data_IF_932778590663
#
_entry.id   IF_932778590663
#
_cell.length_a   1.000
_cell.length_b   1.000
_cell.length_c   1.000
_cell.angle_alpha   90.00
_cell.angle_beta   90.00
_cell.angle_gamma   90.00
#
_symmetry.space_group_name_H-M   'P 1'
#
loop_
_entity.id
_entity.type
_entity.pdbx_description
1 polymer ?
#
# COMPACT_ATOMS: atom_id res chain seq x y z
N UNK A 1 -2.45 -44.67 -2.35
CA UNK A 1 -3.57 -43.43 -2.45
C UNK A 1 -3.91 -43.04 -1.27
N UNK A 2 -3.27 -42.27 -0.23
CA UNK A 2 -3.84 -41.61 1.12
C UNK A 2 -5.21 -40.98 0.61
N UNK A 3 -6.11 -41.79 1.97
CA UNK A 3 -7.97 -41.04 1.61
C UNK A 3 -8.04 -39.45 2.19
N UNK A 4 -8.67 -38.51 0.71
CA UNK A 4 -8.74 -37.08 0.95
C UNK A 4 -9.15 -37.32 2.52
N UNK A 5 -8.38 -36.43 3.26
CA UNK A 5 -8.90 -36.31 4.75
C UNK A 5 -10.04 -34.96 4.43
N UNK A 6 -10.97 -35.28 5.41
CA UNK A 6 -12.01 -34.08 5.08
C UNK A 6 -12.61 -32.88 5.23
N UNK A 7 -12.86 -32.32 4.32
CA UNK A 7 -12.64 -30.82 4.55
C UNK A 7 -13.56 -29.93 5.51
N UNK A 8 -12.89 -29.11 6.01
CA UNK A 8 -13.69 -28.52 7.62
C UNK A 8 -14.06 -27.51 7.17
N UNK A 9 -15.54 -27.15 6.69
CA UNK A 9 -15.72 -26.08 6.58
C UNK A 9 -15.77 -24.87 7.32
N UNK A 10 -15.31 -23.89 7.56
CA UNK A 10 -15.28 -22.76 8.43
C UNK A 10 -16.22 -21.83 8.61
N UNK A 11 -17.26 -21.88 7.55
CA UNK A 11 -18.35 -21.26 7.22
C UNK A 11 -19.73 -21.07 8.31
N UNK A 12 -19.28 -21.60 9.31
CA UNK A 12 -19.86 -21.93 10.58
C UNK A 12 -19.59 -21.06 11.60
N UNK A 13 -20.13 -20.97 13.14
CA UNK A 13 -19.60 -20.72 14.24
C UNK A 13 -19.16 -21.94 14.81
N UNK A 14 -18.44 -22.74 15.38
CA UNK A 14 -17.91 -23.81 16.03
C UNK A 14 -18.48 -23.43 17.24
N UNK A 15 -18.52 -24.73 17.93
CA UNK A 15 -19.11 -24.79 19.61
C UNK A 15 -17.96 -23.47 20.14
N UNK A 16 -18.47 -23.02 21.16
CA UNK A 16 -17.92 -21.77 22.29
C UNK A 16 -16.56 -22.59 22.93
N UNK A 17 -16.20 -23.33 22.67
CA UNK A 17 -14.94 -24.31 23.05
C UNK A 17 -13.97 -24.16 22.18
N UNK A 18 -14.53 -23.89 20.90
CA UNK A 18 -13.48 -24.22 19.64
C UNK A 18 -12.70 -22.79 19.15
N UNK A 19 -13.43 -21.70 19.57
CA UNK A 19 -13.27 -20.26 18.97
C UNK A 19 -11.26 -19.78 18.89
N UNK A 20 -10.91 -19.60 18.19
CA UNK A 20 -9.90 -18.90 18.62
C UNK A 20 -9.31 -18.05 19.54
N UNK A 21 -8.59 -16.85 20.23
CA UNK A 21 -8.61 -16.04 21.18
C UNK A 21 -8.85 -14.73 20.43
N UNK A 22 -9.73 -13.79 21.15
CA UNK A 22 -10.45 -12.38 20.69
C UNK A 22 -8.88 -11.62 20.75
N UNK A 23 -9.65 -10.54 19.49
CA UNK A 23 -8.61 -9.74 19.13
C UNK A 23 -9.27 -8.53 20.05
N UNK A 24 -9.08 -8.09 20.51
CA UNK A 24 -8.91 -6.65 21.13
C UNK A 24 -8.70 -5.69 20.25
N UNK A 25 -8.65 -5.17 19.30
CA UNK A 25 -8.65 -3.89 18.04
C UNK A 25 -8.19 -2.67 18.89
N UNK A 26 -7.17 -2.18 18.69
CA UNK A 26 -7.04 -0.99 19.27
C UNK A 26 -6.24 -0.60 20.70
N UNK A 27 -6.16 -2.19 21.28
CA UNK A 27 -5.56 -2.44 22.47
C UNK A 27 -4.24 -1.97 22.51
N UNK A 28 -3.45 -1.04 23.02
CA UNK A 28 -1.87 -0.61 22.87
C UNK A 28 -0.99 -1.99 23.08
N UNK A 29 -1.08 -2.62 24.48
CA UNK A 29 -0.16 -3.75 24.76
C UNK A 29 -0.45 -5.04 23.95
N UNK A 30 0.40 -5.42 22.99
CA UNK A 30 0.44 -6.31 21.98
C UNK A 30 -0.62 -7.99 22.71
N UNK A 31 0.22 -8.32 23.71
CA UNK A 31 0.03 -9.14 24.76
C UNK A 31 -1.98 -9.34 24.84
N UNK A 32 -1.93 -8.13 25.19
CA UNK A 32 -3.66 -7.79 25.96
C UNK A 32 -4.50 -7.48 24.53
N UNK A 33 -3.70 -7.03 23.38
CA UNK A 33 -4.76 -7.55 22.06
C UNK A 33 -4.66 -8.45 21.67
N UNK A 34 -4.08 -9.25 21.44
CA UNK A 34 -3.91 -10.80 21.11
C UNK A 34 -3.54 -11.02 19.34
N UNK A 35 -2.85 -11.96 19.32
CA UNK A 35 -2.26 -12.34 17.77
C UNK A 35 -3.31 -12.49 17.10
N UNK A 36 -2.87 -12.30 15.96
CA UNK A 36 -3.23 -12.76 14.44
C UNK A 36 -3.38 -14.22 14.16
N UNK A 37 -4.15 -14.92 13.81
CA UNK A 37 -4.26 -16.09 13.58
C UNK A 37 -4.73 -16.41 12.43
N UNK A 38 -4.81 -16.43 11.41
CA UNK A 38 -4.80 -17.07 10.30
C UNK A 38 -4.55 -18.79 9.74
N UNK A 39 -4.30 -19.24 10.54
CA UNK A 39 -3.98 -20.96 10.01
C UNK A 39 -4.72 -21.31 9.45
N UNK A 40 -4.22 -21.98 9.19
CA UNK A 40 -5.01 -23.58 7.86
C UNK A 40 -4.30 -24.64 8.54
N UNK A 41 -4.06 -24.61 9.24
CA UNK A 41 -3.53 -26.35 9.86
C UNK A 41 -4.86 -26.40 10.90
N UNK A 42 -4.70 -25.64 11.83
CA UNK A 42 -5.87 -25.51 13.19
C UNK A 42 -6.80 -24.58 13.02
N UNK A 43 -7.70 -25.22 12.12
CA UNK A 43 -9.18 -23.82 11.92
C UNK A 43 -9.46 -23.58 13.45
N UNK A 44 -9.62 -24.24 14.42
CA UNK A 44 -10.10 -24.04 15.50
C UNK A 44 -9.43 -22.99 16.16
N UNK A 45 -8.60 -22.73 15.88
CA UNK A 45 -7.09 -21.38 16.50
C UNK A 45 -7.56 -20.07 15.51
N UNK A 46 -8.24 -20.42 14.93
CA UNK A 46 -8.77 -19.13 13.67
C UNK A 46 -9.21 -17.82 14.37
N UNK A 47 -8.96 -16.61 14.37
CA UNK A 47 -9.37 -15.70 15.03
C UNK A 47 -9.57 -14.60 13.81
N UNK A 48 -9.43 -14.83 12.35
CA UNK A 48 -9.71 -14.22 11.13
C UNK A 48 -10.23 -14.87 10.32
N UNK A 49 -10.57 -14.03 8.88
CA UNK A 49 -11.27 -14.24 7.62
C UNK A 49 -10.01 -14.35 7.18
N UNK A 50 -10.16 -15.28 5.94
CA UNK A 50 -9.03 -15.41 4.98
C UNK A 50 -7.10 -16.10 5.57
N UNK A 51 -6.51 -16.04 5.27
CA UNK A 51 -4.90 -16.58 5.44
C UNK A 51 -3.83 -15.59 5.33
N UNK A 52 -2.95 -16.04 6.46
CA UNK A 52 -1.32 -15.04 5.57
C UNK A 52 -1.00 -15.59 4.52
N UNK A 53 -0.14 -14.45 4.04
CA UNK A 53 0.94 -14.49 3.01
C UNK A 53 0.28 -13.62 2.00
N UNK A 54 -1.16 -13.03 2.29
CA UNK A 54 -2.03 -11.91 1.51
C UNK A 54 -2.04 -12.41 0.36
N UNK A 55 -2.18 -11.45 -0.98
CA UNK A 55 -2.03 -11.78 -2.23
C UNK A 55 -1.43 -13.29 -2.97
N UNK A 56 -0.26 -13.89 -2.13
CA UNK A 56 0.17 -15.11 -2.27
C UNK A 56 -0.57 -16.25 -1.68
N UNK A 57 -1.66 -16.08 -1.24
CA UNK A 57 -2.31 -17.02 -0.54
C UNK A 57 -2.17 -18.39 -1.47
N UNK A 58 -3.08 -17.99 -2.79
CA UNK A 58 -3.54 -19.11 -3.50
C UNK A 58 -2.17 -19.47 -4.40
N UNK A 59 -1.01 -18.86 -4.89
CA UNK A 59 0.03 -19.33 -5.10
C UNK A 59 0.98 -20.55 -4.02
N UNK A 60 0.61 -19.96 -2.66
CA UNK A 60 0.77 -21.00 -1.19
C UNK A 60 -0.01 -22.31 -1.82
N UNK A 61 -1.17 -22.18 -2.16
CA UNK A 61 -2.35 -23.46 -2.14
C UNK A 61 -1.78 -24.37 -3.43
N UNK A 62 -1.02 -23.60 -4.34
CA UNK A 62 -0.95 -24.07 -5.42
C UNK A 62 0.41 -25.25 -5.22
N UNK A 63 1.53 -24.56 -4.60
CA UNK A 63 2.62 -25.24 -3.70
C UNK A 63 2.15 -26.32 -3.17
N UNK A 64 1.70 -26.47 -2.40
CA UNK A 64 1.15 -27.50 -1.69
C UNK A 64 0.24 -28.69 -2.59
N UNK A 65 -0.61 -27.92 -3.19
CA UNK A 65 -1.13 -29.22 -4.32
C UNK A 65 -0.11 -30.03 -5.13
N UNK A 66 0.97 -28.71 -5.92
CA UNK A 66 2.08 -29.48 -6.76
C UNK A 66 2.98 -30.49 -5.71
N UNK A 67 2.71 -30.08 -4.15
CA UNK A 67 3.43 -31.42 -3.53
C UNK A 67 5.07 -30.41 -3.32
N UNK A 68 4.98 -29.11 -3.25
CA UNK A 68 6.46 -28.63 -2.80
C UNK A 68 6.79 -27.43 -1.72
N UNK A 69 5.44 -27.73 -1.40
CA UNK A 69 5.64 -27.30 0.53
C UNK A 69 4.46 -28.07 0.69
N UNK A 70 5.28 -28.23 2.35
CA UNK A 70 4.48 -29.10 3.06
C UNK A 70 2.95 -28.83 3.75
N UNK A 71 2.15 -28.70 4.06
CA UNK A 71 0.54 -28.53 4.22
C UNK A 71 1.07 -27.56 5.78
N UNK A 72 1.38 -28.96 6.50
CA UNK A 72 1.65 -29.19 7.92
C UNK A 72 3.04 -27.92 8.22
N UNK A 73 3.87 -27.69 7.12
CA UNK A 73 4.84 -26.54 7.40
C UNK A 73 4.97 -25.63 8.70
N UNK A 74 5.46 -25.39 9.20
CA UNK A 74 5.77 -24.45 10.31
C UNK A 74 7.10 -23.66 9.69
N UNK A 75 6.58 -21.79 9.72
CA UNK A 75 8.00 -21.51 9.23
C UNK A 75 8.98 -21.63 10.63
N UNK A 76 10.10 -21.64 10.16
CA UNK A 76 11.05 -20.84 10.86
C UNK A 76 11.17 -19.15 11.19
N UNK A 77 10.88 -18.89 12.10
CA UNK A 77 11.40 -17.51 12.50
C UNK A 77 12.59 -17.17 13.24
N UNK A 78 13.32 -17.63 13.30
CA UNK A 78 14.88 -17.73 13.56
C UNK A 78 15.60 -16.73 13.12
N UNK A 79 16.23 -15.63 13.85
CA UNK A 79 16.73 -14.23 13.27
C UNK A 79 16.00 -13.54 12.17
N UNK A 80 14.53 -13.87 12.31
CA UNK A 80 13.43 -12.85 11.40
C UNK A 80 13.31 -11.71 12.13
N UNK A 81 13.84 -11.07 12.88
CA UNK A 81 13.67 -9.88 14.17
C UNK A 81 13.65 -8.79 13.13
N UNK A 82 12.90 -7.46 12.88
CA UNK A 82 13.76 -6.40 12.56
C UNK A 82 14.86 -5.80 12.73
N UNK A 83 15.20 -5.34 11.42
CA UNK A 83 16.83 -5.12 11.25
C UNK A 83 17.08 -3.58 12.51
N UNK A 84 15.84 -2.66 12.83
CA UNK A 84 15.74 -1.38 13.16
C UNK A 84 14.44 -1.58 13.94
N UNK A 85 14.33 -1.22 14.67
CA UNK A 85 12.87 -1.24 15.75
C UNK A 85 12.15 -0.15 15.26
N UNK A 86 10.70 -0.10 15.10
CA UNK A 86 9.80 0.99 14.32
C UNK A 86 8.77 1.06 15.92
N UNK A 87 8.87 2.35 16.51
CA UNK A 87 7.37 2.07 17.49
C UNK A 87 8.26 2.39 18.95
N UNK A 88 7.82 1.66 19.99
CA UNK A 88 6.14 2.20 19.69
C UNK A 88 5.95 3.60 19.19
N UNK A 89 4.77 3.65 18.66
CA UNK A 89 3.74 5.03 18.51
C UNK A 89 2.58 5.16 19.35
N UNK A 90 1.91 6.22 20.00
CA UNK A 90 0.55 5.97 20.21
C UNK A 90 -0.50 5.74 19.43
N UNK A 91 -0.72 6.06 18.25
CA UNK A 91 -1.32 5.98 17.15
C UNK A 91 -1.48 4.14 16.99
N UNK A 92 -0.62 3.27 17.79
CA UNK A 92 -1.22 2.11 17.78
C UNK A 92 -1.79 1.27 18.47
N UNK A 93 -2.29 2.10 19.29
CA UNK A 93 -3.36 1.92 20.54
C UNK A 93 -4.68 3.12 20.23
N UNK A 94 -4.49 3.73 19.54
CA UNK A 94 -5.60 4.98 18.91
C UNK A 94 -6.79 4.44 18.51
N UNK A 95 -8.03 3.76 19.27
CA UNK A 95 -8.97 3.46 18.13
C UNK A 95 -9.22 4.02 17.07
N UNK A 96 -10.01 3.65 15.58
CA UNK A 96 -9.87 4.02 14.50
C UNK A 96 -8.67 4.38 13.52
N UNK A 97 -7.28 4.48 14.34
CA UNK A 97 -6.02 5.07 14.06
C UNK A 97 -5.82 4.08 12.59
N UNK A 98 -5.46 3.14 12.97
CA UNK A 98 -5.05 2.04 12.12
C UNK A 98 -6.06 0.78 11.81
N UNK A 99 -6.54 0.96 10.99
CA UNK A 99 -7.98 -0.12 10.94
C UNK A 99 -7.79 -1.22 9.59
N UNK A 100 -6.49 -0.84 8.48
CA UNK A 100 -5.67 -1.87 7.23
C UNK A 100 -4.29 -2.42 7.69
N UNK A 101 -4.04 -2.28 8.44
CA UNK A 101 -2.56 -2.81 8.50
C UNK A 101 -2.80 -3.19 10.14
N UNK A 102 -1.99 -4.76 10.50
CA UNK A 102 -1.58 -4.82 11.96
C UNK A 102 -0.31 -4.07 12.43
N UNK A 103 -0.19 -3.16 13.69
CA UNK A 103 0.62 -2.31 14.28
C UNK A 103 1.58 -3.26 14.81
N UNK A 104 1.25 -3.87 15.83
CA UNK A 104 2.06 -5.50 15.74
C UNK A 104 3.08 -6.53 15.30
N UNK A 105 2.94 -6.37 13.68
CA UNK A 105 3.25 -7.30 12.55
C UNK A 105 4.40 -7.83 12.46
N UNK A 106 5.46 -6.96 13.16
CA UNK A 106 6.65 -6.94 12.79
C UNK A 106 7.28 -7.26 14.42
N UNK A 107 6.54 -7.54 14.95
CA UNK A 107 6.78 -8.06 16.49
C UNK A 107 7.04 -9.44 16.88
N UNK A 108 6.17 -10.05 16.08
CA UNK A 108 5.82 -11.68 16.63
C UNK A 108 6.51 -12.58 17.01
N UNK A 109 7.89 -12.42 16.84
CA UNK A 109 9.00 -13.28 17.39
C UNK A 109 9.07 -12.61 18.47
N UNK A 110 8.97 -11.19 18.95
CA UNK A 110 9.22 -11.04 20.19
C UNK A 110 8.63 -10.99 21.19
N UNK A 111 7.11 -10.94 20.76
CA UNK A 111 5.90 -10.64 21.74
C UNK A 111 5.49 -12.13 22.05
N UNK A 112 5.54 -12.61 20.73
CA UNK A 112 4.55 -14.24 20.97
C UNK A 112 5.34 -15.53 21.12
N UNK A 113 6.59 -15.17 21.39
CA UNK A 113 7.61 -16.59 21.74
C UNK A 113 6.80 -17.77 22.26
N UNK A 114 6.69 -17.28 23.04
CA UNK A 114 5.39 -18.25 24.06
C UNK A 114 4.77 -19.38 23.36
N UNK A 115 3.68 -18.73 22.84
CA UNK A 115 2.83 -19.64 21.94
C UNK A 115 3.28 -19.64 20.66
N UNK A 116 4.52 -19.11 20.21
CA UNK A 116 4.93 -20.27 19.01
C UNK A 116 5.58 -21.40 19.55
N UNK A 117 6.22 -21.28 20.57
CA UNK A 117 6.83 -22.68 21.22
C UNK A 117 5.28 -23.75 21.09
N UNK A 118 4.73 -23.15 21.74
CA UNK A 118 3.05 -23.80 21.68
C UNK A 118 2.46 -24.76 20.90
N UNK A 119 3.11 -23.78 19.64
CA UNK A 119 2.73 -24.49 18.32
C UNK A 119 1.66 -23.56 17.46
N UNK A 120 1.17 -22.55 18.30
CA UNK A 120 -0.17 -21.03 17.52
C UNK A 120 1.01 -20.91 16.44
N UNK A 121 0.21 -21.16 14.99
CA UNK A 121 0.61 -20.43 14.04
C UNK A 121 0.22 -19.26 13.63
N UNK A 122 1.27 -18.50 14.65
CA UNK A 122 1.01 -16.98 14.37
C UNK A 122 2.25 -16.44 13.57
N UNK A 123 2.07 -15.21 12.76
CA UNK A 123 3.26 -14.65 11.16
C UNK A 123 2.77 -13.84 11.60
N UNK A 124 4.47 -13.14 11.43
CA UNK A 124 4.21 -11.47 10.74
C UNK A 124 3.66 -11.49 9.58
N UNK A 125 2.71 -10.36 9.82
CA UNK A 125 2.40 -9.44 8.34
C UNK A 125 3.15 -8.08 8.20
N UNK A 126 3.97 -8.27 9.18
CA UNK A 126 5.23 -6.77 8.46
C UNK A 126 6.67 -7.56 9.03
N UNK A 127 7.37 -7.07 8.04
CA UNK A 127 8.82 -7.45 7.62
C UNK A 127 10.18 -6.40 7.29
N UNK A 128 11.06 -5.84 8.61
CA UNK A 128 11.64 -4.65 8.28
C UNK A 128 13.02 -5.00 8.11
N UNK A 129 13.80 -4.42 6.83
CA UNK A 129 15.24 -5.15 6.75
C UNK A 129 16.18 -3.65 6.06
N UNK A 130 17.43 -3.70 5.90
CA UNK A 130 18.26 -2.82 4.94
C UNK A 130 18.58 -3.01 3.72
N UNK A 131 18.31 -1.86 2.58
CA UNK A 131 19.05 -2.63 1.63
C UNK A 131 19.27 -1.54 0.48
N UNK A 132 19.98 -1.22 -0.62
CA UNK A 132 20.35 -0.23 -1.52
C UNK A 132 19.27 -0.28 -2.41
N UNK A 133 19.03 1.12 -2.95
CA UNK A 133 18.13 1.02 -3.94
C UNK A 133 19.27 1.41 -5.37
N UNK A 134 19.59 0.98 -6.02
CA UNK A 134 19.88 1.20 -7.57
C UNK A 134 19.19 1.81 -9.15
N UNK A 135 19.39 3.08 -9.10
CA UNK A 135 18.47 3.55 -9.91
C UNK A 135 19.09 4.41 -10.84
N UNK A 136 18.58 4.09 -12.32
CA UNK A 136 20.12 5.20 -12.71
C UNK A 136 19.44 6.67 -12.85
N UNK A 137 18.37 6.66 -12.50
CA UNK A 137 18.09 8.20 -12.31
C UNK A 137 18.81 8.93 -10.96
N UNK A 138 19.35 8.11 -10.33
CA UNK A 138 20.16 8.50 -8.95
C UNK A 138 21.60 9.45 -9.73
N UNK A 139 22.02 7.98 -10.40
CA UNK A 139 23.20 8.92 -11.30
C UNK A 139 22.75 9.91 -12.10
N UNK A 140 21.74 9.81 -12.99
CA UNK A 140 21.70 11.29 -13.39
C UNK A 140 21.17 12.31 -12.86
N UNK A 141 20.91 12.30 -11.74
CA UNK A 141 20.67 13.44 -11.12
C UNK A 141 22.27 14.26 -9.94
N UNK A 142 22.65 13.20 -9.71
CA UNK A 142 24.50 13.24 -10.00
C UNK A 142 24.71 13.87 -10.70
N UNK A 143 24.87 13.40 -11.73
CA UNK A 143 25.95 13.96 -13.28
C UNK A 143 24.89 15.48 -13.35
N UNK A 144 23.71 15.58 -13.27
CA UNK A 144 22.92 16.80 -13.36
C UNK A 144 23.30 17.81 -12.37
N UNK A 145 23.90 17.75 -11.04
CA UNK A 145 24.18 18.34 -9.92
C UNK A 145 23.21 18.82 -8.93
N UNK A 146 21.93 17.80 -9.38
CA UNK A 146 20.50 17.80 -8.87
C UNK A 146 20.01 17.22 -7.23
N UNK A 147 22.02 16.33 -7.27
CA UNK A 147 22.19 15.52 -6.10
C UNK A 147 23.42 15.63 -5.33
N UNK A 148 23.83 15.48 -4.70
CA UNK A 148 25.49 15.44 -4.33
C UNK A 148 25.36 14.29 -3.47
N UNK A 149 26.36 13.25 -3.46
CA UNK A 149 26.78 11.93 -2.80
C UNK A 149 27.51 12.27 -1.08
N UNK A 150 26.97 11.99 0.13
CA UNK A 150 26.94 11.87 1.03
C UNK A 150 27.93 10.56 1.82
N UNK A 151 27.90 10.01 0.98
CA UNK A 151 28.43 8.56 1.56
C UNK A 151 27.85 7.53 2.44
N UNK A 152 26.49 8.44 2.86
CA UNK A 152 25.51 7.76 4.50
C UNK A 152 24.15 7.22 3.50
N UNK A 153 23.17 8.47 3.38
CA UNK A 153 22.11 8.60 2.54
C UNK A 153 22.57 8.13 0.83
N UNK A 154 22.95 8.85 0.17
CA UNK A 154 23.73 8.81 -1.32
C UNK A 154 25.54 8.44 -1.39
N UNK A 155 25.13 6.68 -2.09
CA UNK A 155 26.80 6.78 -2.27
C UNK A 155 27.08 7.24 -3.79
N UNK A 156 28.25 7.43 -3.63
CA UNK A 156 29.21 8.04 -5.07
C UNK A 156 29.07 7.27 -6.30
N UNK A 157 28.52 5.75 -6.19
CA UNK A 157 27.53 5.07 -6.98
C UNK A 157 26.10 5.30 -7.91
N UNK A 158 25.47 6.15 -6.84
CA UNK A 158 24.20 6.33 -7.06
C UNK A 158 23.41 5.17 -6.05
N UNK A 159 23.61 4.63 -5.55
CA UNK A 159 22.70 3.95 -4.44
C UNK A 159 22.45 4.59 -3.42
N UNK A 160 21.10 4.65 -3.16
CA UNK A 160 20.55 4.93 -1.81
C UNK A 160 20.36 4.31 -0.74
N UNK A 161 21.16 4.32 0.43
CA UNK A 161 20.54 3.62 1.30
C UNK A 161 19.60 3.57 2.03
N UNK A 162 18.78 2.54 1.93
CA UNK A 162 17.11 2.73 2.57
C UNK A 162 17.14 1.35 3.68
N UNK A 163 16.18 1.88 4.75
CA UNK A 163 15.83 1.19 5.53
C UNK A 163 14.06 0.56 4.79
N UNK A 164 14.00 -0.91 4.57
CA UNK A 164 12.67 -1.43 3.30
C UNK A 164 11.38 -2.09 4.15
N UNK A 165 10.60 -1.57 4.22
CA UNK A 165 9.81 -1.99 4.74
C UNK A 165 8.30 -3.05 3.93
N UNK A 166 8.16 -4.21 4.31
CA UNK A 166 6.85 -5.00 3.56
C UNK A 166 6.11 -5.27 4.74
N UNK A 167 4.76 -4.54 3.85
CA UNK A 167 3.11 -4.88 5.10
C UNK A 167 2.27 -5.68 4.18
N UNK A 168 1.93 -6.50 4.74
CA UNK A 168 0.64 -7.12 4.50
C UNK A 168 -0.73 -6.54 4.87
N UNK A 169 -1.96 -6.46 4.32
CA UNK A 169 -3.04 -5.65 4.42
C UNK A 169 -3.59 -6.27 5.68
N UNK A 170 -3.98 -5.73 6.39
CA UNK A 170 -4.54 -6.61 7.89
C UNK A 170 -6.10 -5.50 8.01
N UNK A 171 -7.30 -6.12 7.86
CA UNK A 171 -8.30 -5.24 7.88
C UNK A 171 -9.27 -5.42 9.23
N UNK A 172 -9.42 -4.91 9.95
CA UNK A 172 -10.19 -4.38 10.87
C UNK A 172 -11.77 -4.02 10.37
N UNK A 173 -12.61 -5.19 10.02
CA UNK A 173 -14.31 -4.52 9.59
C UNK A 173 -14.96 -3.20 9.56
N UNK A 174 -14.90 -3.44 11.08
CA UNK A 174 -15.61 -2.27 12.25
C UNK A 174 -15.09 -0.63 11.74
N UNK A 175 -13.91 -0.86 11.59
CA UNK A 175 -12.95 0.51 11.45
C UNK A 175 -13.23 0.80 10.27
N UNK A 176 -12.70 0.01 9.21
CA UNK A 176 -13.01 0.07 7.50
C UNK A 176 -14.53 0.34 7.19
N UNK A 177 -15.56 -0.26 7.31
CA UNK A 177 -16.82 0.23 7.43
C UNK A 177 -16.77 2.02 7.96
N UNK A 178 -16.52 2.13 9.32
CA UNK A 178 -16.47 3.68 9.78
C UNK A 178 -15.53 4.83 8.84
N UNK A 179 -14.92 4.27 8.01
CA UNK A 179 -13.91 4.82 7.31
C UNK A 179 -14.42 4.90 5.64
N UNK A 180 -15.22 4.18 5.81
CA UNK A 180 -16.29 4.65 4.71
C UNK A 180 -17.58 4.94 4.37
N UNK A 181 -17.80 4.97 5.80
CA UNK A 181 -18.97 5.34 5.91
C UNK A 181 -20.28 4.95 6.11
N UNK A 182 -20.00 3.88 5.87
CA UNK A 182 -20.82 2.34 5.52
C UNK A 182 -21.64 1.17 6.81
N UNK A 183 -22.19 0.92 7.13
CA UNK A 183 -22.49 -0.26 7.78
C UNK A 183 -21.54 -1.37 7.84
N UNK A 184 -21.31 -2.07 8.60
CA UNK A 184 -19.99 -3.09 8.59
C UNK A 184 -21.05 -4.53 7.83
N UNK A 185 -22.26 -4.45 8.15
CA UNK A 185 -23.24 -5.43 7.62
C UNK A 185 -22.71 -5.08 5.96
N UNK A 186 -22.91 -3.66 5.27
CA UNK A 186 -23.11 -3.42 3.92
C UNK A 186 -21.64 -3.85 3.33
N UNK A 187 -20.25 -3.42 4.15
CA UNK A 187 -19.07 -3.94 3.90
C UNK A 187 -18.94 -5.27 3.57
N UNK A 188 -19.48 -6.38 4.83
CA UNK A 188 -19.40 -7.48 4.64
C UNK A 188 -19.99 -8.38 3.95
N UNK A 189 -21.01 -7.74 3.45
CA UNK A 189 -22.25 -8.57 2.14
C UNK A 189 -21.28 -8.27 0.77
N UNK A 190 -20.96 -7.00 0.50
CA UNK A 190 -20.53 -6.23 -0.53
C UNK A 190 -19.02 -7.18 -0.93
N UNK A 191 -18.50 -7.61 -0.16
CA UNK A 191 -17.06 -7.91 -0.35
C UNK A 191 -17.39 -9.72 -0.18
N UNK A 192 -18.23 -10.27 0.39
CA UNK A 192 -18.80 -11.68 -0.30
C UNK A 192 -19.28 -11.69 -1.15
N UNK A 193 -20.55 -10.79 -1.67
CA UNK A 193 -20.72 -10.87 -2.90
C UNK A 193 -20.45 -10.82 -4.17
N UNK A 194 -19.61 -9.59 -4.04
CA UNK A 194 -18.11 -8.53 -5.38
C UNK A 194 -17.11 -9.29 -5.59
N UNK A 195 -17.01 -10.06 -4.82
CA UNK A 195 -15.72 -11.60 -4.40
C UNK A 195 -16.62 -13.08 -5.52
N UNK A 196 -17.71 -12.95 -5.49
CA UNK A 196 -18.33 -14.78 -6.40
C UNK A 196 -17.72 -15.30 -5.05
N UNK A 197 -18.48 -14.96 -3.61
CA UNK A 197 -18.76 -15.80 -2.83
C UNK A 197 -17.60 -16.43 -2.03
N UNK A 198 -16.04 -15.80 -2.45
CA UNK A 198 -14.90 -16.85 -2.03
C UNK A 198 -14.87 -16.64 -0.08
N UNK A 199 -15.44 -15.87 0.75
CA UNK A 199 -15.17 -16.08 2.07
C UNK A 199 -16.86 -15.64 2.50
N UNK A 200 -16.94 -17.08 2.86
CA UNK A 200 -17.98 -16.91 3.22
C UNK A 200 -17.98 -16.48 4.46
N UNK A 201 -17.75 -16.64 5.64
CA UNK A 201 -17.11 -16.20 6.67
C UNK A 201 -17.46 -14.54 7.16
N UNK A 202 -17.68 -13.84 5.85
CA UNK A 202 -17.81 -12.79 6.26
C UNK A 202 -19.08 -12.36 6.48
N UNK A 203 -19.62 -13.64 5.69
CA UNK A 203 -21.36 -13.32 6.18
C UNK A 203 -21.88 -14.24 7.59
N UNK A 204 -21.14 -15.48 7.74
CA UNK A 204 -21.94 -16.48 8.61
C UNK A 204 -20.91 -16.47 9.85
N UNK A 205 -19.88 -15.62 9.97
CA UNK A 205 -19.08 -15.61 10.87
C UNK A 205 -18.89 -14.40 11.40
N UNK A 206 -20.06 -13.49 12.25
CA UNK A 206 -19.93 -11.84 12.84
C UNK A 206 -19.13 -11.85 14.11
N UNK A 207 -18.47 -12.90 14.52
CA UNK A 207 -17.30 -13.49 15.72
C UNK A 207 -15.77 -13.05 15.08
N UNK A 208 -15.90 -12.93 13.82
CA UNK A 208 -14.58 -12.73 13.67
C UNK A 208 -14.84 -10.99 12.79
N UNK A 209 -14.23 -10.27 13.65
CA UNK A 209 -14.19 -8.84 12.97
C UNK A 209 -12.58 -8.20 12.51
N UNK A 210 -11.47 -8.97 11.87
CA UNK A 210 -10.76 -9.26 11.32
C UNK A 210 -10.44 -9.92 10.17
N UNK A 211 -10.14 -9.31 9.12
CA UNK A 211 -9.88 -10.28 7.27
C UNK A 211 -8.60 -9.91 7.05
N UNK A 212 -8.05 -10.80 6.17
CA UNK A 212 -6.52 -10.56 5.53
C UNK A 212 -7.00 -11.34 4.03
N UNK A 213 -7.27 -9.57 3.42
CA UNK A 213 -7.71 -9.46 2.21
C UNK A 213 -6.25 -9.94 1.21
N UNK A 214 -6.53 -10.95 0.47
CA UNK A 214 -5.24 -11.47 -0.55
C UNK A 214 -5.36 -10.64 -1.88
N UNK A 215 -5.31 -8.82 -1.33
CA UNK A 215 -4.66 -8.11 -2.46
C UNK A 215 -3.28 -7.48 -2.21
N UNK A 216 -2.84 -6.64 -2.79
CA UNK A 216 -1.32 -6.09 -2.86
C UNK A 216 -0.79 -5.42 -1.91
N UNK A 217 0.31 -5.81 -1.60
CA UNK A 217 0.66 -5.09 0.46
C UNK A 217 1.26 -3.83 -0.05
N UNK A 218 2.24 -2.90 0.53
CA UNK A 218 2.62 -2.37 0.57
C UNK A 218 4.69 -2.54 1.03
N UNK A 219 4.88 -1.50 0.12
CA UNK A 219 6.26 -1.40 0.17
C UNK A 219 6.88 -0.30 0.92
N UNK A 220 7.54 0.20 2.31
CA UNK A 220 8.25 1.30 2.37
C UNK A 220 9.44 1.31 2.06
N UNK A 221 10.17 2.02 1.90
CA UNK A 221 11.43 2.60 1.37
C UNK A 221 11.76 3.89 2.24
N UNK A 222 12.41 3.93 3.35
CA UNK A 222 12.98 5.23 4.05
C UNK A 222 13.94 5.67 4.52
N UNK A 223 14.89 6.93 4.13
CA UNK A 223 16.36 7.54 3.29
C UNK A 223 16.22 8.26 5.29
N UNK A 224 17.53 7.66 5.64
CA UNK A 224 17.89 8.67 7.23
C UNK A 224 17.65 7.99 7.81
N UNK A 225 17.50 8.55 9.36
CA UNK A 225 17.41 7.57 10.90
C UNK A 225 15.80 7.55 11.04
N UNK A 226 15.44 6.36 10.79
CA UNK A 226 14.09 6.12 10.95
C UNK A 226 13.84 6.06 12.50
N UNK A 227 14.78 6.09 13.58
CA UNK A 227 14.04 6.22 14.90
C UNK A 227 13.85 7.57 14.79
N UNK A 228 14.19 9.22 14.26
CA UNK A 228 13.89 9.98 14.39
C UNK A 228 12.10 10.71 14.38
N UNK A 229 11.59 9.47 13.59
CA UNK A 229 10.34 9.68 12.95
C UNK A 229 9.12 9.67 14.16
N UNK A 230 8.56 11.11 14.21
CA UNK A 230 7.54 11.39 15.40
C UNK A 230 8.15 12.22 16.56
N UNK A 231 9.29 12.65 16.40
CA UNK A 231 10.26 13.73 17.19
C UNK A 231 10.08 14.68 16.34
N UNK A 232 9.80 15.95 17.40
CA UNK A 232 9.84 17.88 16.87
C UNK A 232 10.96 17.97 15.78
N UNK A 233 11.93 17.43 16.05
CA UNK A 233 13.04 18.01 15.52
C UNK A 233 12.67 17.30 13.78
N UNK A 234 12.13 16.52 13.95
CA UNK A 234 12.41 15.30 12.42
C UNK A 234 11.44 15.93 11.60
N UNK A 235 12.32 16.60 10.43
CA UNK A 235 11.70 16.73 8.76
C UNK A 235 11.31 15.37 8.36
N UNK A 236 9.97 16.00 7.85
CA UNK A 236 9.67 14.99 7.21
C UNK A 236 9.23 14.94 5.62
N UNK A 237 9.99 14.59 4.46
CA UNK A 237 9.28 14.24 2.64
C UNK A 237 9.03 13.10 2.64
N UNK A 238 7.85 13.11 2.19
CA UNK A 238 7.00 11.73 2.22
C UNK A 238 6.00 11.77 0.64
N UNK A 239 6.44 10.53 -0.13
CA UNK A 239 5.67 10.16 -1.43
C UNK A 239 4.87 9.03 -0.92
N UNK A 240 3.37 9.25 -0.98
CA UNK A 240 2.46 7.90 -1.09
C UNK A 240 2.37 7.51 -2.69
N UNK A 241 2.66 6.21 -3.72
CA UNK A 241 2.80 6.26 -4.28
C UNK A 241 1.77 4.72 -4.87
N UNK A 242 1.15 4.98 -5.60
CA UNK A 242 0.45 3.66 -6.64
C UNK A 242 1.39 3.32 -7.68
N UNK A 243 1.29 1.68 -7.24
CA UNK A 243 1.86 0.94 -8.49
C UNK A 243 1.32 1.03 -9.86
N UNK A 244 2.06 1.16 -10.76
CA UNK A 244 2.01 1.99 -11.93
C UNK A 244 3.17 0.63 -12.96
N UNK A 245 3.00 -0.53 -12.76
CA UNK A 245 3.99 -1.60 -13.51
C UNK A 245 4.56 -1.00 -15.16
N UNK A 246 3.72 -0.78 -15.63
CA UNK A 246 4.78 -0.28 -17.28
C UNK A 246 5.09 1.27 -16.93
N UNK A 247 5.11 1.80 -16.24
CA UNK A 247 6.16 3.01 -15.99
C UNK A 247 7.17 2.95 -15.33
N UNK A 248 6.73 2.58 -14.00
CA UNK A 248 7.57 2.43 -12.96
C UNK A 248 8.57 1.22 -13.15
N UNK A 249 8.57 0.28 -13.70
CA UNK A 249 9.25 -0.58 -14.34
C UNK A 249 10.00 -0.56 -15.91
N UNK A 250 9.15 -0.23 -16.72
CA UNK A 250 9.77 0.09 -18.09
C UNK A 250 10.08 1.57 -18.77
N UNK A 251 9.16 2.19 -17.82
CA UNK A 251 10.10 3.73 -18.29
C UNK A 251 8.70 4.07 -19.31
N UNK A 252 7.67 3.43 -19.12
CA UNK A 252 5.96 4.34 -20.26
C UNK A 252 5.91 5.95 -19.70
N UNK A 253 5.97 6.47 -21.15
CA UNK A 253 5.86 8.25 -21.43
C UNK A 253 4.17 8.16 -21.54
N UNK A 254 3.35 7.64 -21.22
CA UNK A 254 2.06 8.09 -21.15
C UNK A 254 1.32 8.16 -20.30
N UNK A 255 2.25 8.28 -18.94
CA UNK A 255 1.62 8.71 -17.72
C UNK A 255 2.87 9.10 -16.65
N UNK A 256 2.58 9.67 -15.97
CA UNK A 256 3.37 10.42 -14.87
C UNK A 256 3.98 10.03 -13.82
N UNK A 257 3.51 8.62 -13.42
CA UNK A 257 3.95 7.62 -12.33
C UNK A 257 5.19 7.48 -12.18
N UNK A 258 6.23 7.28 -13.24
CA UNK A 258 8.06 6.84 -12.79
C UNK A 258 8.48 8.43 -12.51
N UNK A 259 8.14 9.37 -13.45
CA UNK A 259 8.66 10.74 -13.20
C UNK A 259 8.08 11.30 -11.79
N UNK A 260 7.41 10.77 -11.12
CA UNK A 260 6.65 11.47 -9.80
C UNK A 260 7.08 10.48 -8.70
N UNK A 261 7.74 9.38 -8.77
CA UNK A 261 8.28 8.12 -8.20
C UNK A 261 9.64 8.67 -7.46
N UNK A 262 10.16 9.23 -9.00
CA UNK A 262 11.90 9.60 -8.92
C UNK A 262 11.95 10.85 -8.47
N UNK A 263 10.60 11.92 -8.60
CA UNK A 263 11.22 13.19 -8.27
C UNK A 263 10.72 12.88 -6.89
N UNK A 264 9.98 12.07 -6.14
CA UNK A 264 9.53 11.88 -4.60
C UNK A 264 11.53 11.17 -4.44
N UNK A 265 11.49 9.97 -4.71
CA UNK A 265 12.71 9.87 -4.30
C UNK A 265 14.13 10.69 -4.08
N UNK A 266 14.13 11.61 -5.02
CA UNK A 266 15.31 12.38 -4.98
C UNK A 266 14.88 13.38 -3.94
N UNK A 267 13.70 14.17 -3.38
CA UNK A 267 13.34 14.89 -2.48
C UNK A 267 13.18 14.16 -1.19
N UNK A 268 13.08 12.96 -1.19
CA UNK A 268 13.53 12.06 0.16
C UNK A 268 14.83 11.78 0.71
N UNK A 269 15.35 11.67 -0.39
CA UNK A 269 16.81 11.78 -0.15
C UNK A 269 17.65 13.36 0.23
N UNK A 270 17.52 13.92 -0.43
CA UNK A 270 17.56 15.65 0.37
C UNK A 270 16.80 15.87 1.55
N UNK A 271 16.05 15.38 1.78
CA UNK A 271 15.90 15.78 2.79
C UNK A 271 15.99 14.71 4.19
N UNK A 272 16.53 13.72 3.97
CA UNK A 272 17.38 13.10 5.13
C UNK A 272 19.23 13.05 5.19
N UNK A 273 19.41 13.60 3.89
CA UNK A 273 20.85 14.34 4.05
C UNK A 273 20.86 15.39 5.08
N UNK A 274 19.93 16.22 4.95
CA UNK A 274 19.68 17.13 5.96
C UNK A 274 19.69 17.25 7.55
N UNK A 275 19.39 15.48 7.55
CA UNK A 275 18.92 15.47 8.80
C UNK A 275 17.50 14.89 9.20
N UNK A 276 17.17 15.25 8.39
CA UNK A 276 15.33 14.89 8.28
C UNK A 276 15.57 12.85 8.23
N UNK A 277 13.77 12.72 7.39
CA UNK A 277 13.54 11.74 7.01
C UNK A 277 13.19 11.35 5.73
N UNK A 278 13.12 10.82 4.51
CA UNK A 278 13.01 10.60 3.60
C UNK A 278 11.58 9.16 3.19
N UNK A 279 10.11 9.25 2.78
CA UNK A 279 9.55 8.57 2.85
C UNK A 279 9.54 7.84 1.96
N UNK A 280 9.21 6.76 1.32
CA UNK A 280 7.90 6.32 0.09
C UNK A 280 7.40 5.22 0.04
N UNK A 281 5.99 5.36 0.42
CA UNK A 281 5.46 4.10 0.69
C UNK A 281 4.31 4.02 -1.04
N UNK A 282 4.35 2.72 -1.26
CA UNK A 282 4.60 2.10 -2.43
C UNK A 282 3.52 1.34 -2.23
N UNK A 283 2.51 1.43 -3.15
CA UNK A 283 1.28 0.52 -2.34
C UNK A 283 0.91 0.10 -3.64
N UNK A 284 0.84 -1.49 -3.94
CA UNK A 284 0.73 -2.44 -5.03
C UNK A 284 -0.77 -2.21 -5.45
N UNK A 285 -1.41 -0.77 -5.99
CA UNK A 285 -2.99 -0.90 -6.65
C UNK A 285 -3.18 -0.39 -8.01
N UNK A 286 -2.29 -1.31 -8.97
CA UNK A 286 -2.54 -1.16 -10.31
C UNK A 286 -3.42 -0.55 -11.31
N UNK A 287 -3.39 0.70 -12.04
CA UNK A 287 -4.63 0.89 -12.64
C UNK A 287 -5.93 1.66 -11.71
N UNK A 288 -5.77 2.21 -10.65
CA UNK A 288 -6.35 3.09 -9.54
C UNK A 288 -6.84 1.63 -9.32
N UNK A 289 -6.53 0.75 -8.79
CA UNK A 289 -7.06 -0.83 -8.35
C UNK A 289 -8.06 -1.21 -9.69
N UNK A 290 -8.01 -1.11 -10.41
CA UNK A 290 -9.17 -1.64 -11.40
C UNK A 290 -8.24 -2.93 -12.19
N UNK A 291 -7.07 -3.03 -11.81
CA UNK A 291 -6.13 -3.70 -12.81
C UNK A 291 -5.28 -3.41 -14.05
N UNK A 292 -4.13 -3.96 -14.58
CA UNK A 292 -3.50 -3.51 -15.89
C UNK A 292 -4.60 -3.94 -16.91
N UNK A 293 -5.64 -5.11 -16.89
CA UNK A 293 -6.29 -5.46 -18.18
C UNK A 293 -7.26 -4.28 -18.28
N UNK A 294 -7.51 -3.43 -17.62
CA UNK A 294 -9.02 -2.46 -17.40
C UNK A 294 -8.38 -1.32 -18.33
N UNK A 295 -6.95 -0.85 -17.90
CA UNK A 295 -6.23 0.05 -17.91
C UNK A 295 -5.95 0.07 -19.34
N UNK A 296 -5.62 -1.22 -19.84
CA UNK A 296 -5.06 -0.83 -21.59
C UNK A 296 -6.39 -0.84 -22.67
N UNK A 297 -7.63 -1.54 -21.61
CA UNK A 297 -8.79 -1.22 -22.59
C UNK A 297 -9.14 0.33 -22.70
N UNK A 298 -8.82 1.00 -21.66
CA UNK A 298 -8.76 2.71 -20.97
C UNK A 298 -7.99 3.24 -21.93
N UNK A 299 -6.51 2.86 -22.64
CA UNK A 299 -5.90 3.72 -22.74
C UNK A 299 -6.05 3.23 -24.67
N UNK A 300 -6.68 1.98 -25.18
CA UNK A 300 -6.85 1.48 -26.53
C UNK A 300 -8.38 2.53 -26.62
N UNK A 301 -9.29 2.60 -25.94
CA UNK A 301 -10.37 3.65 -25.91
C UNK A 301 -10.24 4.54 -25.98
N UNK A 302 -9.16 5.45 -25.35
CA UNK A 302 -8.89 6.89 -25.50
C UNK A 302 -8.56 6.85 -26.90
N UNK A 303 -7.43 6.09 -27.16
CA UNK A 303 -6.98 6.66 -29.19
C UNK A 303 -7.70 6.47 -29.43
N UNK A 304 -8.41 5.52 -29.87
CA UNK A 304 -9.48 5.47 -30.79
C UNK A 304 -10.77 6.13 -30.81
N UNK A 305 -10.77 6.86 -30.22
CA UNK A 305 -12.38 7.89 -29.91
C UNK A 305 -11.72 8.82 -31.20
N UNK A 306 -13.26 9.12 -31.51
CA UNK A 306 -13.10 10.49 -32.23
C UNK A 306 -12.59 11.61 -31.50
N UNK A 307 -11.32 12.50 -32.80
CA UNK A 307 -10.44 13.68 -32.26
C UNK A 307 -9.35 12.84 -31.22
N UNK A 308 -9.00 11.55 -31.38
CA UNK A 308 -7.65 11.18 -30.62
C UNK A 308 -7.92 11.35 -28.71
N UNK A 309 -7.02 10.73 -28.37
CA UNK A 309 -6.56 11.03 -26.88
C UNK A 309 -6.18 12.35 -26.13
N UNK A 310 -7.24 12.92 -25.98
CA UNK A 310 -7.21 14.44 -25.49
C UNK A 310 -7.44 14.54 -23.71
N UNK A 311 -7.06 15.55 -23.54
CA UNK A 311 -7.33 15.69 -22.09
C UNK A 311 -8.88 15.95 -21.42
N UNK A 312 -9.80 16.41 -22.23
CA UNK A 312 -10.78 16.53 -22.12
C UNK A 312 -12.16 15.59 -21.96
N UNK A 313 -11.69 13.86 -22.42
CA UNK A 313 -12.42 13.36 -22.32
C UNK A 313 -11.78 11.95 -21.93
N UNK A 314 -10.32 12.64 -21.16
CA UNK A 314 -9.85 11.45 -20.26
C UNK A 314 -10.59 10.48 -19.57
N UNK A 315 -11.11 11.27 -18.16
CA UNK A 315 -12.16 10.41 -17.36
C UNK A 315 -13.70 9.52 -17.95
N UNK A 316 -13.79 10.62 -19.12
CA UNK A 316 -15.25 9.81 -19.35
C UNK A 316 -14.65 8.06 -20.35
N UNK A 317 -13.86 8.18 -20.26
CA UNK A 317 -13.51 6.73 -21.17
C UNK A 317 -13.43 5.79 -20.04
N UNK A 318 -12.46 6.55 -18.97
CA UNK A 318 -12.20 5.43 -17.72
C UNK A 318 -13.69 4.77 -17.39
N UNK A 319 -14.72 6.09 -17.07
CA UNK A 319 -15.63 5.54 -16.47
C UNK A 319 -16.60 4.45 -17.49
N UNK A 320 -17.06 5.16 -18.80
CA UNK A 320 -17.59 4.23 -19.62
C UNK A 320 -16.97 3.00 -19.68
N UNK A 321 -16.05 2.62 -19.71
CA UNK A 321 -15.16 0.85 -19.61
C UNK A 321 -15.11 0.37 -18.33
N UNK A 322 -14.78 1.00 -17.25
CA UNK A 322 -14.59 0.60 -15.62
C UNK A 322 -16.23 0.93 -14.22
N UNK A 323 -16.86 1.82 -15.35
CA UNK A 323 -17.87 2.11 -14.41
C UNK A 323 -17.62 3.07 -13.42
N UNK A 324 -16.48 3.54 -13.17
CA UNK A 324 -16.11 4.46 -11.96
C UNK A 324 -14.75 4.75 -12.31
N UNK A 325 -14.36 6.00 -11.66
CA UNK A 325 -12.91 6.63 -12.23
C UNK A 325 -11.57 6.35 -11.16
N UNK A 326 -12.28 5.75 -10.49
CA UNK A 326 -11.01 5.66 -9.04
C UNK A 326 -11.76 4.59 -8.06
N UNK A 327 -10.96 2.95 -7.65
CA UNK A 327 -11.72 2.34 -6.62
C UNK A 327 -10.06 2.11 -5.49
N UNK A 328 -9.23 3.36 -5.51
CA UNK A 328 -7.96 2.56 -4.66
C UNK A 328 -8.21 2.75 -3.38
N UNK A 329 -9.12 3.72 -3.03
CA UNK A 329 -9.72 3.51 -1.31
C UNK A 329 -8.68 4.32 -0.72
N UNK A 330 -8.41 5.48 -1.05
CA UNK A 330 -7.39 6.58 -0.56
C UNK A 330 -7.56 6.41 1.05
N UNK A 331 -8.74 6.43 1.88
CA UNK A 331 -9.18 6.55 3.09
C UNK A 331 -8.50 5.57 4.26
N UNK A 332 -7.86 4.51 3.11
CA UNK A 332 -6.89 3.83 4.52
C UNK A 332 -5.33 3.64 3.93
N UNK A 333 -4.70 4.71 2.94
CA UNK A 333 -3.56 5.05 3.18
C UNK A 333 -3.10 5.23 3.88
N UNK A 334 -3.10 6.07 4.99
CA UNK A 334 -2.72 6.84 6.13
C UNK A 334 -2.27 6.13 6.99
N UNK A 335 -2.99 4.91 7.04
CA UNK A 335 -2.47 3.82 8.21
C UNK A 335 -0.92 3.48 8.59
N UNK A 336 -0.26 3.25 7.31
CA UNK A 336 0.95 3.02 7.32
C UNK A 336 1.70 4.40 7.99
N UNK A 337 1.56 5.85 7.62
CA UNK A 337 2.06 6.42 8.18
C UNK A 337 1.40 6.93 9.74
N UNK A 338 0.41 6.47 10.38
CA UNK A 338 0.42 6.58 11.47
C UNK A 338 1.08 5.01 12.28
N UNK A 339 1.03 4.23 10.97
CA UNK A 339 2.45 3.17 11.92
C UNK A 339 3.79 3.26 12.02
N UNK A 340 4.09 4.21 11.02
CA UNK A 340 5.38 5.03 11.23
C UNK A 340 5.42 5.70 12.74
N UNK A 341 4.17 6.31 13.17
CA UNK A 341 4.41 7.37 13.80
C UNK A 341 4.49 8.85 13.54
N UNK A 342 3.83 8.96 12.16
CA UNK A 342 4.28 10.55 11.47
C UNK A 342 2.92 10.67 11.86
N UNK A 343 3.22 12.74 12.30
CA UNK A 343 1.66 13.24 12.51
C UNK A 343 2.07 14.79 11.58
N UNK A 344 2.97 15.03 11.08
CA UNK A 344 3.41 16.18 10.41
C UNK A 344 4.47 15.77 9.21
N UNK A 345 4.34 15.94 7.74
CA UNK A 345 4.74 15.58 6.78
C UNK A 345 4.99 17.47 6.61
N UNK A 346 6.15 17.66 6.18
CA UNK A 346 7.09 18.84 6.11
C UNK A 346 7.00 19.21 4.55
N UNK A 347 7.06 18.31 3.82
CA UNK A 347 7.06 18.07 2.14
C UNK A 347 6.13 17.17 1.85
N UNK A 348 5.18 16.91 0.91
CA UNK A 348 4.45 16.15 0.37
C UNK A 348 4.66 16.07 -0.99
N UNK A 349 4.69 14.99 -1.94
CA UNK A 349 5.27 15.07 -3.42
C UNK A 349 3.87 14.58 -3.32
N UNK A 350 3.26 15.34 -3.49
CA UNK A 350 1.63 15.06 -4.29
C UNK A 350 0.95 15.75 -4.70
N UNK A 351 0.49 16.01 -5.89
CA UNK A 351 -1.02 16.99 -6.90
C UNK A 351 -2.24 16.19 -6.69
N UNK A 352 -2.53 15.03 -5.59
CA UNK A 352 -3.37 14.66 -5.79
C UNK A 352 -4.07 15.17 -4.48
N UNK A 353 -5.28 15.61 -4.37
CA UNK A 353 -6.35 16.07 -2.71
C UNK A 353 -6.89 15.32 -2.62
N UNK A 354 -7.19 13.62 -3.05
CA UNK A 354 -7.48 12.37 -2.63
C UNK A 354 -6.61 12.17 -1.57
N UNK A 355 -5.07 12.08 -1.83
CA UNK A 355 -4.08 11.63 -1.24
C UNK A 355 -3.69 12.33 0.24
N UNK A 356 -4.31 14.38 -0.18
CA UNK A 356 -3.92 14.90 0.46
C UNK A 356 -4.96 14.95 2.11
N UNK A 357 -6.11 14.93 1.36
CA UNK A 357 -7.52 14.49 2.14
C UNK A 357 -7.21 13.39 2.96
N UNK A 358 -7.04 12.39 2.42
CA UNK A 358 -6.82 11.04 3.10
C UNK A 358 -5.88 11.45 4.83
N UNK A 359 -4.46 12.05 4.05
CA UNK A 359 -3.70 12.08 5.11
C UNK A 359 -4.06 12.95 6.33
N UNK A 360 -4.78 13.70 5.90
CA UNK A 360 -5.09 15.70 6.80
C UNK A 360 -6.37 14.85 7.79
N UNK A 361 -7.50 14.07 6.89
CA UNK A 361 -8.58 13.39 7.75
C UNK A 361 -8.03 12.67 8.75
N UNK A 362 -6.76 11.85 8.77
CA UNK A 362 -6.17 11.12 10.04
C UNK A 362 -5.70 12.09 10.74
N UNK A 363 -5.29 13.14 11.01
CA UNK A 363 -4.90 14.23 11.32
C UNK A 363 -3.22 14.21 11.11
N UNK A 364 -2.71 13.74 10.55
CA UNK A 364 -1.77 14.31 9.92
C UNK A 364 -1.15 15.53 9.18
N UNK A 365 -0.65 16.57 9.65
CA UNK A 365 -0.86 18.05 9.28
C UNK A 365 0.43 17.80 7.66
N UNK A 366 0.29 18.69 7.17
CA UNK A 366 1.40 18.76 5.54
C UNK A 366 1.17 20.16 5.52
N UNK A 367 2.52 20.48 5.41
CA UNK A 367 3.26 21.97 5.53
C UNK A 367 2.92 22.08 4.08
N UNK A 368 3.96 21.95 2.96
CA UNK A 368 4.03 21.79 1.70
C UNK A 368 3.34 20.66 1.18
N UNK A 369 3.20 21.20 -0.62
CA UNK A 369 2.93 20.06 -1.44
C UNK A 369 3.77 20.52 -2.85
N UNK A 370 4.20 19.77 -2.63
CA UNK A 370 5.73 19.72 -4.46
C UNK A 370 4.52 19.02 -5.24
N UNK A 371 4.61 19.65 -6.77
CA UNK A 371 4.45 18.80 -7.73
C UNK A 371 5.63 18.45 -8.64
N UNK A 372 5.43 17.76 -9.53
CA UNK A 372 6.16 17.21 -10.78
C UNK A 372 6.89 18.70 -11.41
N UNK A 373 8.14 19.07 -10.75
CA UNK A 373 8.74 19.79 -12.11
C UNK A 373 8.50 19.46 -13.84
N UNK A 374 7.92 20.53 -14.23
CA UNK A 374 7.76 20.09 -16.12
C UNK A 374 8.47 19.94 -16.91
N UNK A 375 9.82 20.19 -16.50
CA UNK A 375 10.92 19.36 -17.53
C UNK A 375 10.85 18.08 -17.47
N UNK A 376 10.25 17.39 -15.96
CA UNK A 376 10.60 15.51 -15.99
C UNK A 376 8.86 15.27 -16.52
N UNK A 377 8.23 16.08 -16.97
CA UNK A 377 6.96 15.66 -17.37
C UNK A 377 6.76 15.26 -19.06
N UNK A 378 6.76 13.31 -19.45
CA UNK A 378 6.89 13.21 -20.65
C UNK A 378 5.80 13.83 -21.62
N UNK A 379 6.01 14.09 -22.53
CA UNK A 379 5.15 14.84 -23.87
C UNK A 379 4.07 14.15 -23.85
N UNK A 380 3.60 12.73 -24.04
CA UNK A 380 2.47 12.41 -24.05
C UNK A 380 1.20 11.98 -22.71
N UNK A 381 2.22 12.22 -21.62
CA UNK A 381 1.77 12.21 -20.34
C UNK A 381 1.09 14.08 -19.84
N UNK A 382 1.33 14.68 -20.71
CA UNK A 382 0.54 16.20 -21.06
C UNK A 382 -1.11 15.67 -20.71
N UNK A 383 -1.52 15.13 -21.74
CA UNK A 383 -2.68 14.70 -21.83
C UNK A 383 -3.27 14.40 -20.37
N UNK A 384 -2.74 13.67 -19.38
CA UNK A 384 -2.77 13.04 -18.28
C UNK A 384 -2.83 13.94 -16.86
N UNK A 385 -1.77 14.87 -17.68
CA UNK A 385 -1.56 16.51 -16.43
C UNK A 385 -2.47 17.41 -16.42
N UNK A 386 -3.03 17.57 -17.61
CA UNK A 386 -4.08 18.84 -17.72
C UNK A 386 -5.51 18.15 -17.92
N UNK A 387 -5.66 17.02 -17.82
CA UNK A 387 -6.98 16.01 -17.49
C UNK A 387 -7.10 16.04 -16.02
N UNK A 388 -5.96 15.48 -15.33
CA UNK A 388 -5.78 16.24 -13.92
C UNK A 388 -6.16 16.98 -12.95
N UNK A 389 -5.21 18.41 -13.62
CA UNK A 389 -5.22 19.83 -13.28
C UNK A 389 -7.02 20.20 -13.54
N UNK A 390 -7.62 20.13 -14.30
CA UNK A 390 -8.57 20.08 -15.20
C UNK A 390 -10.03 19.83 -13.81
N UNK A 391 -9.44 18.30 -13.55
CA UNK A 391 -10.18 17.35 -12.06
C UNK A 391 -10.13 18.01 -10.72
N UNK A 392 -9.25 19.56 -10.60
CA UNK A 392 -8.53 19.69 -9.49
C UNK A 392 -7.86 19.53 -8.56
N UNK A 393 -6.81 18.24 -9.43
CA UNK A 393 -5.60 18.13 -8.58
C UNK A 393 -4.85 19.55 -8.11
N UNK A 394 -3.93 19.72 -7.51
CA UNK A 394 -3.34 21.12 -7.10
C UNK A 394 -2.26 21.14 -7.75
N UNK A 395 -2.55 22.39 -8.03
CA UNK A 395 -1.27 22.66 -8.79
C UNK A 395 -1.01 24.29 -8.62
N UNK A 396 0.27 25.19 -8.94
CA UNK A 396 0.96 26.44 -8.37
C UNK A 396 0.57 27.35 -9.87
N UNK A 397 0.54 26.78 -10.99
CA UNK A 397 0.00 27.44 -11.91
C UNK A 397 -1.63 27.89 -12.62
N UNK A 398 -2.01 28.30 -13.06
CA UNK A 398 -2.84 29.07 -13.42
C UNK A 398 -3.76 28.03 -14.48
N UNK A 399 -4.76 27.62 -14.51
CA UNK A 399 -5.85 27.07 -15.32
C UNK A 399 -5.91 27.68 -16.20
N UNK A 400 -5.41 27.14 -17.25
CA UNK A 400 -5.96 27.27 -19.27
C UNK A 400 -6.95 26.89 -19.38
N UNK A 401 -7.97 27.33 -20.03
CA UNK A 401 -8.97 26.78 -20.49
C UNK A 401 -9.27 26.32 -21.62
N UNK A 402 -7.90 26.39 -22.46
CA UNK A 402 -7.51 26.25 -24.11
C UNK A 402 -7.17 25.07 -23.98
N UNK A 403 -5.84 24.85 -22.52
CA UNK A 403 -5.16 23.96 -22.51
C UNK A 403 -5.74 22.23 -22.95
N UNK A 404 -6.51 22.41 -22.38
CA UNK A 404 -7.07 20.88 -22.58
C UNK A 404 -8.00 20.36 -23.54
N UNK A 405 -8.52 21.36 -24.70
CA UNK A 405 -9.44 20.85 -25.60
C UNK A 405 -7.76 21.26 -26.76
N UNK A 406 -6.50 21.81 -26.82
CA UNK A 406 -5.26 21.65 -27.85
C UNK A 406 -4.41 20.60 -26.99
N UNK A 407 -4.58 19.88 -25.89
CA UNK A 407 -3.87 18.82 -25.68
C UNK A 407 -3.87 17.62 -26.06
N UNK A 408 -3.55 17.16 -26.70
CA UNK A 408 -3.52 15.86 -27.84
C UNK A 408 -2.37 15.09 -27.76
N UNK A 409 -2.70 13.77 -27.35
CA UNK A 409 -1.40 12.48 -27.29
C UNK A 409 -1.01 12.08 -28.57
N UNK A 410 -0.11 11.48 -28.77
CA UNK A 410 0.49 10.82 -30.11
C UNK A 410 -0.88 10.23 -30.83
N UNK A 411 -0.87 9.88 -31.72
CA UNK A 411 -1.72 8.86 -33.04
C UNK A 411 -1.32 7.61 -33.01
N UNK A 412 -1.79 6.48 -33.29
CA UNK A 412 -1.90 5.36 -33.17
C UNK A 412 -1.01 4.99 -34.80
N UNK A 413 -0.78 5.47 -35.30
CA UNK A 413 -0.08 5.07 -36.41
C UNK A 413 1.61 5.70 -36.52
N UNK A 414 1.84 6.35 -35.26
CA UNK A 414 3.33 6.82 -35.22
C UNK A 414 3.89 5.94 -33.27
N UNK A 415 3.30 4.80 -33.12
CA UNK A 415 3.90 4.16 -32.20
C UNK A 415 4.64 2.85 -32.94
#
# INVERSE_FOLDING_TARGET
>A
MEKPKHIVLTSHPGRIDQRGPQIQWGQADPKRRGPIIGSVQNPTKRNVIGTHSGSYAVYRALAVAAGQLDADHVPDLTNTAPIVPIGPHSQWGEAGKIVSLDPFGHMIGQVFAEELTDGMDIRPTIAVTKARLELIEMQDAIRQGRLKPDGMVLLDTGEVNVTKMAVEPVWYLPGVAERFEITESQLRRNLFEQTGGMFPELVTRPDLQVFLPPIGGITVYMMGDVSQVGTEECKIACRVHDECNGSDVFGSDICTCRPYLIHGIEVCVENAQNGGVGIIAYFRKEGRALGEVTKFLVYNARKRQEGGDRAETYFKRTECVAGVQDVRFQQLMPDVLNWLGVKHIDTLVSMSNMKYDAIVSQGITVGERLAIPDEQIPDDAKVEMEAKKAAGYFTDASLDPDALKSTVGRNLEQF
#
